data_IF_658035243464
#
_entry.id   IF_658035243464
#
_cell.length_a   1.000
_cell.length_b   1.000
_cell.length_c   1.000
_cell.angle_alpha   90.00
_cell.angle_beta   90.00
_cell.angle_gamma   90.00
#
_symmetry.space_group_name_H-M   'P 1'
#
loop_
_entity.id
_entity.type
_entity.pdbx_description
1 polymer ?
#
# COMPACT_ATOMS: atom_id res chain seq x y z
N UNK A 1 -9.15 -35.42 -8.96
CA UNK A 1 -9.90 -35.45 -8.13
C UNK A 1 -10.33 -35.13 -6.65
N UNK A 2 -11.44 -35.42 -5.77
CA UNK A 2 -11.35 -34.43 -4.77
C UNK A 2 -9.76 -34.34 -3.53
N UNK A 3 -9.57 -33.91 -3.45
CA UNK A 3 -9.21 -33.91 -1.93
C UNK A 3 -9.54 -34.27 -0.59
N UNK A 4 -9.39 -34.83 -0.08
CA UNK A 4 -9.85 -35.61 1.33
C UNK A 4 -8.98 -35.05 2.55
N UNK A 5 -9.13 -33.93 3.51
CA UNK A 5 -9.03 -33.92 4.85
C UNK A 5 -9.17 -35.09 5.66
N UNK A 6 -8.03 -35.44 6.77
CA UNK A 6 -8.18 -37.05 7.31
C UNK A 6 -8.63 -35.87 9.16
N UNK A 7 -9.68 -36.24 9.62
CA UNK A 7 -9.67 -35.66 11.09
C UNK A 7 -9.44 -36.31 11.89
N UNK A 8 -9.09 -37.63 12.00
CA UNK A 8 -8.91 -38.52 13.02
C UNK A 8 -7.74 -39.41 12.83
N UNK A 9 -6.97 -39.78 13.60
CA UNK A 9 -5.60 -40.36 13.37
C UNK A 9 -6.07 -42.08 13.19
N UNK A 10 -5.37 -42.36 12.17
CA UNK A 10 -5.14 -43.99 11.52
C UNK A 10 -6.04 -44.28 10.60
N UNK A 11 -6.51 -43.14 9.48
CA UNK A 11 -7.67 -43.67 8.70
C UNK A 11 -7.10 -44.09 7.39
N UNK A 12 -6.76 -45.36 7.52
CA UNK A 12 -6.40 -45.59 6.22
C UNK A 12 -4.71 -45.61 6.42
N UNK A 13 -3.62 -45.87 7.24
CA UNK A 13 -2.40 -45.69 7.43
C UNK A 13 -2.17 -43.82 7.68
N UNK A 14 -3.48 -42.76 7.02
CA UNK A 14 -2.92 -40.99 7.50
C UNK A 14 -3.42 -41.12 8.87
N UNK A 15 -2.66 -39.87 9.56
CA UNK A 15 -2.68 -39.23 10.83
C UNK A 15 -4.09 -37.80 10.46
N UNK A 16 -4.62 -37.97 11.58
CA UNK A 16 -5.36 -36.46 12.38
C UNK A 16 -4.70 -35.01 11.55
N UNK A 17 -5.42 -34.64 10.28
CA UNK A 17 -4.65 -33.49 9.80
C UNK A 17 -4.09 -33.36 8.33
N UNK A 18 -4.02 -34.55 7.93
CA UNK A 18 -3.03 -34.65 6.68
C UNK A 18 -4.50 -34.40 5.62
N UNK A 19 -4.00 -33.88 4.49
CA UNK A 19 -4.67 -33.40 3.11
C UNK A 19 -3.97 -34.57 2.19
N UNK A 20 -4.66 -35.40 1.97
CA UNK A 20 -4.55 -35.90 1.15
C UNK A 20 -4.87 -35.83 -0.41
N UNK A 21 -3.85 -35.63 -1.31
CA UNK A 21 -4.68 -34.67 -2.99
C UNK A 21 -4.85 -36.59 -3.71
N UNK A 22 -5.51 -35.82 -4.62
CA UNK A 22 -6.38 -36.94 -5.36
C UNK A 22 -6.66 -38.47 -4.80
N UNK A 23 -7.34 -38.43 -3.81
CA UNK A 23 -7.61 -39.05 -2.82
C UNK A 23 -7.99 -40.34 -3.51
N UNK A 24 -7.67 -41.94 -2.91
CA UNK A 24 -8.07 -42.95 -3.50
C UNK A 24 -9.29 -43.08 -3.04
N UNK A 25 -10.32 -43.92 -4.28
CA UNK A 25 -11.72 -44.08 -3.58
C UNK A 25 -12.41 -44.43 -2.11
N UNK A 26 -11.16 -45.48 -1.82
CA UNK A 26 -11.35 -45.40 -0.17
C UNK A 26 -11.77 -44.43 0.95
N UNK A 27 -10.47 -43.63 0.43
CA UNK A 27 -10.75 -42.89 1.87
C UNK A 27 -12.30 -41.39 0.80
N UNK A 28 -12.12 -41.37 -0.19
CA UNK A 28 -13.42 -40.77 -0.63
C UNK A 28 -14.89 -41.08 -0.38
N UNK A 29 -14.97 -42.14 -0.38
CA UNK A 29 -16.14 -42.78 -0.28
C UNK A 29 -16.24 -42.32 1.75
N UNK A 30 -15.27 -42.86 2.73
CA UNK A 30 -15.71 -42.59 3.99
C UNK A 30 -15.63 -40.71 4.25
N UNK A 31 -15.45 -39.75 3.27
CA UNK A 31 -16.27 -38.83 3.84
C UNK A 31 -17.46 -38.56 2.83
N UNK A 32 -17.83 -39.07 1.86
CA UNK A 32 -18.70 -38.82 1.11
C UNK A 32 -19.97 -39.48 1.70
N UNK A 33 -19.93 -40.44 2.73
CA UNK A 33 -20.41 -41.30 3.75
C UNK A 33 -20.54 -40.52 4.97
N UNK A 34 -19.75 -39.56 5.04
CA UNK A 34 -19.60 -39.01 6.24
C UNK A 34 -19.17 -39.84 7.82
N UNK A 35 -18.55 -41.16 7.36
CA UNK A 35 -18.28 -41.95 8.09
C UNK A 35 -17.57 -41.28 9.63
N UNK A 36 -18.00 -41.66 10.93
CA UNK A 36 -18.26 -41.60 12.12
C UNK A 36 -16.95 -42.71 12.97
N UNK A 37 -16.27 -42.19 13.86
CA UNK A 37 -15.72 -42.80 14.95
C UNK A 37 -16.83 -43.49 15.90
N UNK A 38 -16.75 -44.33 16.18
CA UNK A 38 -17.73 -44.70 16.57
C UNK A 38 -18.00 -44.53 18.38
N UNK A 39 -16.37 -44.52 18.91
CA UNK A 39 -16.07 -44.33 20.53
C UNK A 39 -16.33 -42.54 20.56
N UNK A 40 -16.07 -42.21 19.59
CA UNK A 40 -16.35 -40.57 19.67
C UNK A 40 -17.30 -39.49 19.16
N UNK A 41 -18.11 -40.59 17.78
CA UNK A 41 -19.14 -39.66 16.86
C UNK A 41 -18.41 -38.87 16.28
N UNK A 42 -17.56 -38.48 16.18
CA UNK A 42 -16.36 -37.48 15.44
C UNK A 42 -16.36 -37.74 13.74
N UNK A 43 -16.31 -37.13 12.73
CA UNK A 43 -16.32 -37.71 11.28
C UNK A 43 -14.53 -38.17 11.21
N UNK A 44 -14.38 -39.13 10.60
CA UNK A 44 -13.13 -39.54 10.22
C UNK A 44 -11.98 -38.63 8.42
N UNK A 45 -13.09 -38.27 7.85
CA UNK A 45 -12.33 -37.79 6.92
C UNK A 45 -13.76 -36.43 6.59
N UNK A 46 -13.09 -35.52 5.73
CA UNK A 46 -14.10 -34.87 4.90
C UNK A 46 -13.19 -34.51 3.73
N UNK A 47 -14.49 -34.20 2.62
CA UNK A 47 -13.97 -34.02 0.81
C UNK A 47 -13.32 -32.22 1.15
N UNK A 48 -12.39 -31.62 0.90
CA UNK A 48 -12.06 -30.09 0.54
C UNK A 48 -12.60 -30.36 -0.69
N UNK A 49 -13.67 -29.48 -0.57
CA UNK A 49 -14.26 -28.66 -1.92
C UNK A 49 -12.89 -27.75 -2.49
N UNK A 50 -12.05 -28.07 -3.81
CA UNK A 50 -11.62 -27.11 -4.47
C UNK A 50 -12.46 -25.85 -5.05
N UNK A 51 -13.58 -25.88 -4.88
CA UNK A 51 -14.49 -24.41 -5.71
C UNK A 51 -14.16 -23.37 -4.84
N UNK A 52 -12.86 -23.11 -3.83
CA UNK A 52 -12.26 -21.83 -3.30
C UNK A 52 -11.27 -22.07 -4.38
N UNK A 53 -11.22 -21.77 -5.52
CA UNK A 53 -10.68 -21.12 -6.89
C UNK A 53 -10.99 -19.69 -6.39
N UNK A 54 -9.94 -18.65 -6.16
CA UNK A 54 -10.07 -17.68 -6.00
C UNK A 54 -10.50 -16.77 -7.37
N UNK A 55 -11.18 -15.67 -7.42
CA UNK A 55 -12.04 -15.31 -8.57
C UNK A 55 -10.44 -14.63 -9.67
N UNK A 56 -10.35 -15.32 -10.69
CA UNK A 56 -9.10 -14.96 -11.11
C UNK A 56 -9.15 -13.42 -11.69
N UNK A 57 -9.80 -12.37 -11.57
CA UNK A 57 -9.64 -11.14 -11.30
C UNK A 57 -10.00 -10.33 -9.84
N UNK A 58 -9.07 -8.90 -10.15
CA UNK A 58 -9.40 -7.91 -8.85
C UNK A 58 -10.96 -7.96 -9.31
N UNK A 59 -11.62 -8.09 -7.33
CA UNK A 59 -12.93 -8.06 -6.77
C UNK A 59 -13.22 -6.45 -7.16
N UNK A 60 -14.31 -6.41 -7.40
CA UNK A 60 -15.28 -5.29 -7.26
C UNK A 60 -14.44 -4.05 -6.61
N UNK A 61 -14.27 -4.18 -5.23
CA UNK A 61 -13.87 -3.88 -4.04
C UNK A 61 -12.10 -3.05 -4.38
N UNK A 62 -11.73 -3.91 -5.10
CA UNK A 62 -10.10 -3.77 -5.84
C UNK A 62 -10.31 -2.38 -6.51
N UNK A 63 -10.99 -2.86 -7.90
CA UNK A 63 -11.38 -2.26 -8.81
C UNK A 63 -11.07 -0.39 -8.24
N UNK A 64 -12.76 -0.31 -7.13
CA UNK A 64 -13.00 0.76 -6.62
C UNK A 64 -11.68 1.52 -6.11
N UNK A 65 -11.29 0.30 -5.16
CA UNK A 65 -9.69 1.18 -4.23
C UNK A 65 -8.59 1.68 -5.24
N UNK A 66 -8.11 0.86 -6.24
CA UNK A 66 -7.43 1.41 -7.38
C UNK A 66 -8.01 2.85 -8.01
N UNK A 67 -9.73 2.73 -8.19
CA UNK A 67 -10.04 4.38 -8.75
C UNK A 67 -9.35 5.47 -7.86
N UNK A 68 -9.77 5.15 -6.62
CA UNK A 68 -9.93 6.06 -5.73
C UNK A 68 -8.11 6.59 -5.52
N UNK A 69 -7.15 5.43 -5.46
CA UNK A 69 -5.79 5.79 -5.43
C UNK A 69 -5.22 6.76 -6.60
N UNK A 70 -6.27 6.42 -7.54
CA UNK A 70 -5.73 7.40 -8.88
C UNK A 70 -6.13 8.81 -8.24
N UNK A 71 -7.36 8.76 -8.09
CA UNK A 71 -8.02 10.36 -7.88
C UNK A 71 -7.00 10.81 -6.78
N UNK A 72 -7.01 10.14 -5.58
CA UNK A 72 -6.02 11.16 -4.66
C UNK A 72 -4.47 11.10 -4.92
N UNK A 73 -3.83 10.83 -5.82
CA UNK A 73 -2.37 10.96 -6.62
C UNK A 73 -2.83 11.77 -7.50
N UNK A 74 -3.80 12.79 -8.21
CA UNK A 74 -4.12 13.85 -8.63
C UNK A 74 -3.97 15.09 -7.89
N UNK A 75 -5.14 14.62 -6.80
CA UNK A 75 -5.43 16.06 -5.66
C UNK A 75 -3.97 15.94 -5.28
N UNK A 76 -3.01 14.99 -4.58
CA UNK A 76 -1.74 15.38 -4.44
C UNK A 76 -0.89 16.01 -5.11
N UNK A 77 -1.15 15.84 -6.44
CA UNK A 77 0.12 16.38 -7.08
C UNK A 77 -0.32 17.89 -7.17
N UNK A 78 -1.64 17.60 -7.37
CA UNK A 78 -2.39 19.77 -7.19
C UNK A 78 -1.87 20.37 -6.30
N UNK A 79 -1.77 19.42 -4.80
CA UNK A 79 -1.73 20.27 -3.75
C UNK A 79 -0.29 20.62 -3.49
N UNK A 80 0.75 19.89 -4.21
CA UNK A 80 2.17 20.13 -4.05
C UNK A 80 2.63 21.35 -5.09
N UNK A 81 2.17 21.45 -6.55
CA UNK A 81 1.91 22.81 -7.08
C UNK A 81 1.24 23.83 -6.64
N UNK A 82 0.44 24.10 -5.60
CA UNK A 82 -0.45 25.12 -4.50
C UNK A 82 1.04 25.65 -4.08
N UNK A 83 1.73 24.27 -3.09
CA UNK A 83 2.68 24.66 -2.27
C UNK A 83 3.78 25.46 -2.96
N UNK A 84 4.04 24.90 -3.59
CA UNK A 84 5.91 24.78 -4.67
C UNK A 84 4.96 26.82 -4.89
N UNK A 85 3.68 27.16 -5.57
CA UNK A 85 3.40 28.43 -5.65
C UNK A 85 3.31 29.68 -4.68
N UNK A 86 2.85 28.83 -3.38
CA UNK A 86 3.28 29.48 -1.83
C UNK A 86 4.34 30.16 -1.20
N UNK A 87 4.95 28.89 -1.49
CA UNK A 87 6.65 29.04 -1.02
C UNK A 87 7.54 29.70 -1.69
N UNK A 88 6.99 29.92 -3.54
CA UNK A 88 7.89 31.08 -3.87
C UNK A 88 6.58 32.22 -3.67
N UNK A 89 5.67 32.57 -3.48
CA UNK A 89 5.36 33.70 -3.32
C UNK A 89 5.81 34.24 -1.57
N UNK A 90 6.09 33.55 -0.96
CA UNK A 90 6.45 33.59 0.64
C UNK A 90 8.07 33.74 0.64
N UNK A 91 8.95 33.39 0.18
CA UNK A 91 10.18 33.53 -0.25
C UNK A 91 10.23 34.94 -0.96
N UNK A 92 9.71 35.12 -2.13
CA UNK A 92 10.50 36.39 -2.56
C UNK A 92 9.71 37.92 -1.25
N UNK A 93 8.55 37.53 -0.60
CA UNK A 93 8.51 38.26 -0.25
C UNK A 93 9.09 39.11 0.92
N UNK A 94 9.93 37.26 1.78
CA UNK A 94 11.45 37.48 3.01
C UNK A 94 12.27 38.05 2.38
N UNK A 95 12.65 37.64 1.03
CA UNK A 95 13.60 38.24 0.24
C UNK A 95 13.60 39.89 -0.12
N UNK A 96 12.20 40.92 -0.63
CA UNK A 96 12.39 42.11 -1.01
C UNK A 96 12.18 42.46 0.63
N UNK A 97 11.74 42.20 1.95
CA UNK A 97 12.13 42.73 3.38
C UNK A 97 13.10 42.50 3.76
N UNK A 98 14.06 41.34 3.72
CA UNK A 98 15.39 41.46 4.05
C UNK A 98 16.21 42.71 2.58
N UNK A 99 15.71 42.58 1.57
CA UNK A 99 16.01 43.86 0.71
C UNK A 99 16.15 45.16 1.08
N UNK A 100 14.84 45.53 1.97
CA UNK A 100 14.63 46.62 2.54
C UNK A 100 15.30 47.22 3.12
N UNK A 101 15.68 46.13 4.60
CA UNK A 101 16.19 46.40 5.69
C UNK A 101 17.48 46.54 5.05
N UNK A 102 18.73 46.08 4.35
CA UNK A 102 19.96 46.02 3.85
C UNK A 102 19.75 47.65 2.92
N UNK A 103 18.64 48.20 3.03
CA UNK A 103 18.66 49.47 1.40
C UNK A 103 19.23 49.20 0.04
N UNK A 104 18.84 47.87 0.29
CA UNK A 104 19.23 47.56 -1.55
C UNK A 104 18.49 48.80 -2.47
N UNK A 105 19.08 49.08 -3.82
CA UNK A 105 18.41 50.52 -4.36
C UNK A 105 17.71 49.17 -5.46
N UNK A 106 16.44 49.41 -5.41
CA UNK A 106 15.47 48.88 -6.84
C UNK A 106 15.19 47.58 -6.56
N UNK A 107 15.27 46.96 -5.32
CA UNK A 107 14.61 45.65 -4.65
C UNK A 107 13.44 45.58 -4.83
N UNK A 108 12.53 46.21 -4.90
CA UNK A 108 10.69 46.21 -5.89
C UNK A 108 10.54 45.96 -6.85
N UNK A 109 12.03 45.62 -7.37
CA UNK A 109 11.96 45.33 -9.04
C UNK A 109 12.20 43.81 -9.80
N UNK A 110 13.17 43.38 -8.32
CA UNK A 110 13.89 42.56 -8.35
C UNK A 110 13.39 41.10 -8.22
N UNK A 111 13.57 40.06 -9.07
CA UNK A 111 13.40 39.12 -9.23
C UNK A 111 13.97 38.19 -7.41
N UNK A 112 13.53 36.82 -7.49
CA UNK A 112 14.11 35.99 -5.99
C UNK A 112 15.44 35.85 -6.82
N UNK A 113 16.30 35.63 -7.57
CA UNK A 113 17.43 35.47 -7.77
C UNK A 113 18.17 36.65 -8.01
N UNK A 114 18.01 37.39 -8.23
CA UNK A 114 18.25 39.12 -8.29
C UNK A 114 18.48 39.17 -7.09
N UNK A 115 17.47 39.18 -6.06
CA UNK A 115 17.60 39.11 -4.51
C UNK A 115 18.01 38.65 -3.82
N UNK A 116 18.19 37.44 -4.61
CA UNK A 116 19.67 36.35 -3.69
C UNK A 116 20.76 37.17 -3.77
N UNK A 117 21.02 37.24 -5.06
CA UNK A 117 22.86 37.90 -5.32
C UNK A 117 22.71 39.50 -5.25
N UNK A 118 21.47 39.97 -4.53
CA UNK A 118 22.05 41.63 -4.34
C UNK A 118 22.22 41.40 -2.71
N UNK A 119 21.61 40.57 -2.10
CA UNK A 119 21.05 40.24 -0.66
C UNK A 119 22.76 39.60 -0.34
N UNK A 120 22.90 38.87 -1.12
CA UNK A 120 24.78 37.81 -0.72
C UNK A 120 26.09 39.21 -1.09
N UNK A 121 25.83 39.97 -1.95
CA UNK A 121 26.87 41.02 -2.20
C UNK A 121 27.01 42.25 -1.36
N UNK A 122 25.43 42.48 -0.34
CA UNK A 122 25.78 43.57 0.72
C UNK A 122 26.17 42.96 1.97
N UNK A 123 25.38 41.67 2.04
CA UNK A 123 25.81 40.67 2.93
C UNK A 123 27.66 40.14 3.22
N UNK A 124 27.65 40.13 1.80
CA UNK A 124 29.27 39.85 1.74
C UNK A 124 30.77 40.77 2.05
N UNK A 125 30.58 41.97 2.19
CA UNK A 125 31.51 42.83 2.98
C UNK A 125 32.18 42.90 4.36
N UNK A 126 31.50 42.01 5.41
CA UNK A 126 31.55 41.64 6.67
C UNK A 126 32.71 40.23 6.80
N UNK A 127 32.68 39.70 5.57
CA UNK A 127 34.40 38.93 5.63
C UNK A 127 35.27 40.06 5.87
N UNK A 128 35.63 40.65 6.89
CA UNK A 128 36.60 41.35 6.86
C UNK A 128 38.62 41.21 6.94
N UNK A 129 38.88 42.04 6.17
CA UNK A 129 40.32 42.09 6.26
C UNK A 129 41.44 40.87 5.67
#
# INVERSE_FOLDING_TARGET
MPNVKILVDAVGGYSAGDIVKDAPAGLVDIALKETRNAATGQLLAEIMDDSSNPPSGPTEREVQLEAEVQRLKAIEAELLEKIDLLQSDDELKELKAVAKEMKIPGYTKMDTDELKKAIASVGGDNDGK
#
